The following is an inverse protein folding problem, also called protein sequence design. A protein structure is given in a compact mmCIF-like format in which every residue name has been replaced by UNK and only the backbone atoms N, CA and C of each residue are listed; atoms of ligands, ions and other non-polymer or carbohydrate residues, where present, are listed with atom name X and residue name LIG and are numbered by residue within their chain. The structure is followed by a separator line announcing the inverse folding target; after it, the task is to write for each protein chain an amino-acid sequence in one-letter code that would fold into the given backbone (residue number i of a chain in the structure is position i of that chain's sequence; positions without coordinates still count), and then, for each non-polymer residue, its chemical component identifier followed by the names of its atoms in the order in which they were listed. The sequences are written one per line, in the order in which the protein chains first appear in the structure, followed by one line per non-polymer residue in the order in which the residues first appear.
data_IF_903443948877
#
_entry.id   IF_903443948877
#
_cell.length_a   1.000
_cell.length_b   1.000
_cell.length_c   1.000
_cell.angle_alpha   90.00
_cell.angle_beta   90.00
_cell.angle_gamma   90.00
#
_symmetry.space_group_name_H-M   'P 1'
#
loop_
_entity.id
_entity.type
_entity.pdbx_description
1 polymer ?
#
# COMPACT_ATOMS: atom_id res chain seq x y z
N UNK A 1 -2.93 -1.16 -11.34
CA UNK A 1 -2.98 -1.62 -10.25
C UNK A 1 -1.83 -2.69 -10.32
N UNK A 2 -0.51 -2.55 -9.78
CA UNK A 2 0.92 -3.84 -9.73
C UNK A 2 1.27 -3.14 -8.56
N UNK A 3 2.26 -3.77 -8.00
CA UNK A 3 3.19 -3.72 -6.82
C UNK A 3 4.34 -2.63 -7.32
N UNK A 4 4.70 -2.41 -8.54
CA UNK A 4 5.54 -1.57 -8.49
C UNK A 4 4.93 -0.17 -9.65
N UNK A 5 5.09 1.00 -9.49
CA UNK A 5 4.80 1.92 -10.30
C UNK A 5 6.45 2.27 -10.84
N UNK A 6 6.21 1.97 -12.38
CA UNK A 6 7.01 1.81 -13.27
C UNK A 6 7.45 3.67 -13.86
N UNK A 7 8.80 4.19 -14.00
CA UNK A 7 8.93 5.21 -14.68
C UNK A 7 10.37 5.44 -15.81
N UNK A 8 10.13 5.83 -16.99
CA UNK A 8 11.35 5.87 -17.61
C UNK A 8 11.77 7.25 -18.07
N UNK A 9 12.81 7.82 -18.01
CA UNK A 9 13.80 8.90 -18.31
C UNK A 9 14.53 8.44 -19.37
N UNK A 10 14.53 9.40 -20.42
CA UNK A 10 15.81 9.31 -21.35
C UNK A 10 17.06 10.53 -21.17
N UNK A 11 18.00 9.94 -21.18
CA UNK A 11 19.48 11.31 -21.11
C UNK A 11 19.97 11.14 -21.80
N UNK A 12 21.34 12.29 -22.14
CA UNK A 12 22.05 11.73 -23.25
C UNK A 12 23.37 11.72 -22.16
N UNK A 13 24.17 11.00 -22.49
CA UNK A 13 25.49 10.96 -22.33
C UNK A 13 26.33 11.02 -22.57
N UNK A 14 27.00 12.00 -23.39
CA UNK A 14 27.99 12.48 -24.54
C UNK A 14 27.07 12.42 -25.81
N UNK A 15 27.76 10.75 -26.35
CA UNK A 15 26.92 10.83 -27.82
C UNK A 15 26.17 9.84 -27.46
N UNK A 16 26.00 8.89 -26.65
CA UNK A 16 24.95 7.78 -26.71
C UNK A 16 23.79 8.23 -25.31
N UNK A 17 22.47 8.04 -26.25
CA UNK A 17 21.13 7.85 -25.68
C UNK A 17 21.13 6.46 -24.51
N UNK A 18 20.82 7.11 -23.59
CA UNK A 18 20.67 6.16 -22.31
C UNK A 18 19.02 6.61 -21.60
N UNK A 19 18.84 5.16 -21.43
CA UNK A 19 17.22 4.87 -20.65
C UNK A 19 16.98 4.66 -19.67
N UNK A 20 17.17 5.29 -18.53
CA UNK A 20 16.98 5.16 -17.15
C UNK A 20 15.44 5.01 -16.59
N UNK A 21 15.08 2.96 -16.47
CA UNK A 21 13.63 2.93 -15.77
C UNK A 21 14.02 2.82 -14.15
N UNK A 22 12.98 3.35 -14.12
CA UNK A 22 13.12 3.26 -11.88
C UNK A 22 11.61 2.43 -11.67
N UNK A 23 11.55 2.35 -10.61
CA UNK A 23 10.96 1.54 -10.25
C UNK A 23 10.54 1.96 -8.82
N UNK A 24 9.43 2.22 -8.18
CA UNK A 24 8.87 2.70 -7.02
C UNK A 24 8.09 1.49 -6.27
N UNK A 25 7.83 1.74 -5.30
CA UNK A 25 6.54 0.25 -4.50
C UNK A 25 5.28 1.17 -4.58
N UNK A 26 4.02 0.57 -5.12
CA UNK A 26 2.87 1.27 -4.98
C UNK A 26 2.66 0.94 -3.50
N UNK A 27 1.45 1.83 -3.36
CA UNK A 27 0.65 1.10 -1.70
C UNK A 27 0.52 -0.06 -1.69
N UNK A 28 0.35 -0.72 -2.54
CA UNK A 28 0.22 -2.28 -2.56
C UNK A 28 1.73 -2.92 -2.20
N UNK A 29 2.60 -2.06 -3.18
CA UNK A 29 3.79 -3.19 -3.09
C UNK A 29 4.44 -3.03 -1.64
N UNK A 30 4.47 -1.57 -0.84
CA UNK A 30 4.98 -1.30 0.38
C UNK A 30 4.24 -2.53 1.17
N UNK A 31 2.91 -2.94 0.86
CA UNK A 31 2.56 -4.24 2.02
C UNK A 31 3.41 -5.69 1.57
N UNK A 32 3.28 -6.11 0.47
CA UNK A 32 4.64 -6.97 -0.09
C UNK A 32 6.47 -6.87 0.42
N UNK A 33 6.73 -5.57 0.64
CA UNK A 33 7.54 -5.37 1.10
C UNK A 33 7.59 -5.77 2.92
N UNK A 34 6.59 -5.72 3.71
CA UNK A 34 6.61 -6.10 4.88
C UNK A 34 6.26 -7.65 4.88
N UNK A 35 6.12 -8.60 3.92
CA UNK A 35 5.90 -9.87 3.86
C UNK A 35 7.51 -10.33 3.46
N UNK A 36 8.40 -9.07 2.72
CA UNK A 36 9.29 -10.08 1.95
C UNK A 36 10.83 -9.54 2.69
N UNK A 37 10.22 -8.77 3.37
CA UNK A 37 11.97 -7.74 4.14
C UNK A 37 12.03 -8.37 5.32
N UNK A 38 13.17 -8.97 5.84
CA UNK A 38 12.81 -8.83 7.25
C UNK A 38 12.33 -7.94 7.99
N UNK A 39 11.42 -8.12 8.83
CA UNK A 39 10.71 -6.62 9.31
C UNK A 39 11.87 -6.18 10.16
N UNK A 40 13.11 -6.64 11.03
CA UNK A 40 13.76 -5.88 11.39
C UNK A 40 14.94 -5.00 10.58
N UNK A 41 14.87 -4.91 9.31
CA UNK A 41 15.55 -3.99 8.62
C UNK A 41 14.80 -2.49 8.12
N UNK A 42 13.60 -2.71 8.34
CA UNK A 42 12.52 -1.26 7.97
C UNK A 42 12.64 -0.02 9.34
N UNK A 43 12.66 1.06 9.71
CA UNK A 43 13.10 1.94 10.54
C UNK A 43 10.98 1.84 10.83
N UNK A 44 10.75 2.22 11.92
CA UNK A 44 9.91 2.15 13.01
C UNK A 44 8.72 2.89 12.43
N UNK A 45 9.04 4.24 12.02
CA UNK A 45 8.35 5.32 11.05
C UNK A 45 7.88 4.49 9.77
N UNK A 46 8.51 4.04 9.32
CA UNK A 46 8.15 3.07 7.91
C UNK A 46 6.99 1.98 8.23
N UNK A 47 7.74 1.30 9.40
CA UNK A 47 6.34 0.04 9.27
C UNK A 47 5.11 0.54 9.86
N UNK A 48 5.31 2.10 10.95
CA UNK A 48 4.23 2.39 11.18
C UNK A 48 3.29 2.73 10.28
N UNK A 49 3.54 4.18 9.50
CA UNK A 49 3.37 3.85 8.06
C UNK A 49 2.49 3.55 6.88
N UNK A 50 3.34 2.27 7.01
CA UNK A 50 2.76 1.24 6.03
C UNK A 50 1.52 0.48 6.98
N UNK A 51 1.32 -0.11 7.67
CA UNK A 51 0.74 -0.41 8.83
C UNK A 51 -0.92 0.58 8.77
N UNK A 52 -0.82 2.00 8.85
CA UNK A 52 -1.95 2.59 8.98
C UNK A 52 -2.49 2.93 7.09
N UNK A 53 -1.52 2.52 6.59
CA UNK A 53 -2.24 2.33 5.21
C UNK A 53 -3.05 1.25 4.44
N UNK A 54 -2.74 0.17 5.21
CA UNK A 54 -3.48 -0.93 4.55
C UNK A 54 -4.47 -1.29 5.58
N UNK A 55 -4.33 -0.58 6.55
CA UNK A 55 -5.62 -0.45 7.78
C UNK A 55 -6.63 0.51 7.24
N UNK A 56 -6.57 1.87 6.59
CA UNK A 56 -7.14 2.61 6.18
C UNK A 56 -7.76 1.74 4.86
N UNK A 57 -6.77 1.34 3.68
CA UNK A 57 -7.48 0.75 2.72
C UNK A 57 -8.44 -0.78 2.73
N UNK A 58 -7.91 -1.56 3.79
CA UNK A 58 -8.81 -2.36 4.07
C UNK A 58 -10.10 -2.02 4.83
N UNK A 59 -9.94 -1.21 5.68
CA UNK A 59 -11.53 -0.66 6.04
C UNK A 59 -12.45 -0.19 5.11
N UNK A 60 -11.77 0.94 4.29
CA UNK A 60 -11.89 1.50 2.58
C UNK A 60 -12.79 0.18 1.85
N UNK A 61 -12.15 -0.98 1.89
CA UNK A 61 -12.66 -1.84 0.89
C UNK A 61 -13.72 -2.81 1.56
N UNK A 62 -13.42 -3.10 2.94
CA UNK A 62 -14.66 -3.40 3.54
C UNK A 62 -15.70 -2.78 3.63
N UNK A 63 -16.02 -1.22 3.61
CA UNK A 63 -17.22 -0.36 3.44
C UNK A 63 -17.54 -0.60 2.15
N UNK A 64 -16.97 -0.52 0.89
CA UNK A 64 -17.62 -0.65 -0.19
C UNK A 64 -18.24 -1.69 -0.43
N UNK A 65 -17.50 -3.41 -0.02
CA UNK A 65 -18.08 -4.45 0.19
C UNK A 65 -19.76 -4.30 0.89
N UNK A 66 -19.31 -4.29 2.05
CA UNK A 66 -20.63 -3.88 2.90
C UNK A 66 -21.65 -2.82 1.84
N UNK A 67 -21.69 -2.49 1.46
CA UNK A 67 -22.33 -1.69 0.82
C UNK A 67 -22.79 -2.12 -0.18
N UNK A 68 -22.12 -2.74 -1.04
CA UNK A 68 -22.76 -3.88 -2.35
C UNK A 68 -23.66 -4.95 -1.25
N UNK A 69 -23.32 -5.23 -0.04
CA UNK A 69 -24.53 -6.51 0.01
C UNK A 69 -25.34 -5.61 0.96
N UNK A 70 -25.67 -4.89 0.87
CA UNK A 70 -26.76 -3.72 1.71
C UNK A 70 -27.03 -4.04 3.44
N UNK A 71 -25.57 -4.13 3.70
CA UNK A 71 -25.32 -4.46 5.32
C UNK A 71 -24.96 -3.30 6.36
N UNK A 72 -26.25 -3.44 7.02
CA UNK A 72 -25.76 -2.07 7.79
C UNK A 72 -24.68 -1.67 8.59
N UNK A 73 -24.47 -0.12 8.54
CA UNK A 73 -22.84 0.16 8.68
C UNK A 73 -22.70 0.03 10.54
N UNK A 74 -23.91 0.51 10.97
CA UNK A 74 -23.66 0.22 12.68
C UNK A 74 -23.10 -0.89 13.39
N UNK A 75 -23.47 -2.49 13.05
CA UNK A 75 -22.81 -3.34 12.49
C UNK A 75 -21.11 -3.76 12.44
N UNK A 76 -20.88 -3.23 11.41
CA UNK A 76 -19.06 -3.12 11.41
C UNK A 76 -18.74 -1.95 11.80
N UNK A 77 -19.12 -1.24 12.84
CA UNK A 77 -18.67 -0.03 13.46
C UNK A 77 -18.42 -0.52 14.44
N UNK A 78 -19.50 -1.27 15.25
CA UNK A 78 -19.57 -2.14 16.87
C UNK A 78 -18.15 -2.63 16.36
N UNK A 79 -18.30 -4.19 15.75
CA UNK A 79 -17.22 -4.74 15.24
C UNK A 79 -16.26 -4.46 15.71
N UNK A 80 -15.67 -3.05 14.94
CA UNK A 80 -14.54 -2.53 14.55
C UNK A 80 -14.26 -1.88 16.28
N UNK A 81 -15.10 -0.99 16.66
CA UNK A 81 -14.53 -0.86 18.01
C UNK A 81 -14.29 -1.77 19.31
N UNK A 82 -15.15 -2.83 19.14
CA UNK A 82 -14.68 -4.05 19.53
C UNK A 82 -13.56 -4.52 19.85
N UNK A 83 -12.70 -4.87 18.13
CA UNK A 83 -11.40 -5.16 18.01
C UNK A 83 -10.28 -4.36 18.18
N UNK A 84 -10.36 -2.90 17.99
CA UNK A 84 -9.33 -1.66 17.99
C UNK A 84 -9.04 -1.24 19.72
N UNK A 85 -9.41 -2.38 20.25
CA UNK A 85 -9.91 -2.17 21.57
C UNK A 85 -8.70 -2.60 22.47
#
# INVERSE_FOLDING_TARGET
LGILKESMEKSMSGKRTVWLKSYTLTDLGRWFALLLVEEEKLPREEKAEILKTAFRLYVRWIRRFSESLNMDKEVLKEIFLTEVR
#
